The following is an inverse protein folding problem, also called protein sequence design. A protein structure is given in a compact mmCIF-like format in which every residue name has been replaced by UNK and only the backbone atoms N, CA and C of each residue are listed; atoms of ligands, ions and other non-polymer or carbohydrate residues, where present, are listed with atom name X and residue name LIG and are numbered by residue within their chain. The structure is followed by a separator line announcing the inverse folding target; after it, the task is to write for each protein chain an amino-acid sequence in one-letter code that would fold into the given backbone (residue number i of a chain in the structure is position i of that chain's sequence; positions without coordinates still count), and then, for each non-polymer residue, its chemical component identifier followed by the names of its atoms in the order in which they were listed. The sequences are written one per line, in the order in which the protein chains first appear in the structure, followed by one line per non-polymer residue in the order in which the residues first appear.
data_IF_773714043350
#
_entry.id   IF_773714043350
#
_cell.length_a   1.000
_cell.length_b   1.000
_cell.length_c   1.000
_cell.angle_alpha   90.00
_cell.angle_beta   90.00
_cell.angle_gamma   90.00
#
_symmetry.space_group_name_H-M   'P 1'
#
loop_
_entity.id
_entity.type
_entity.pdbx_description
1 polymer ?
#
# COMPACT_ATOMS: atom_id res chain seq x y z
N UNK A 1 -7.00 30.55 -14.45
CA UNK A 1 -6.11 30.82 -13.63
C UNK A 1 -6.09 31.83 -13.24
N UNK A 2 -6.59 33.16 -12.85
CA UNK A 2 -6.41 34.34 -12.01
C UNK A 2 -5.36 34.45 -10.79
N UNK A 3 -4.68 34.11 -11.31
CA UNK A 3 -2.95 33.70 -10.37
C UNK A 3 -2.70 35.53 -9.55
N UNK A 4 -3.08 36.24 -9.05
CA UNK A 4 -2.08 37.55 -8.72
C UNK A 4 -0.80 36.87 -8.81
N UNK A 5 0.85 37.14 -9.46
CA UNK A 5 2.02 37.21 -9.35
C UNK A 5 2.04 37.45 -7.85
N UNK A 6 3.35 36.42 -6.96
CA UNK A 6 3.92 37.04 -6.08
C UNK A 6 4.64 38.50 -6.40
N UNK A 7 4.78 38.98 -4.92
CA UNK A 7 5.57 39.79 -5.05
C UNK A 7 7.27 39.86 -5.21
N UNK A 8 7.58 38.54 -5.51
CA UNK A 8 9.06 38.43 -6.29
C UNK A 8 8.34 37.73 -7.66
N UNK A 9 9.87 38.01 -8.38
CA UNK A 9 10.49 37.33 -9.40
C UNK A 9 9.21 35.51 -9.36
N UNK A 10 9.17 35.01 -10.31
CA UNK A 10 8.51 33.55 -10.42
C UNK A 10 8.39 33.60 -11.65
N UNK A 11 8.31 31.98 -11.72
CA UNK A 11 8.19 31.12 -12.88
C UNK A 11 7.20 30.15 -13.05
N UNK A 12 6.40 30.21 -13.89
CA UNK A 12 5.15 29.22 -13.56
C UNK A 12 5.82 27.74 -13.99
N UNK A 13 5.92 26.64 -13.57
CA UNK A 13 5.81 25.30 -14.00
C UNK A 13 4.74 24.46 -13.92
N UNK A 14 4.56 23.96 -14.87
CA UNK A 14 3.23 22.70 -15.41
C UNK A 14 3.52 21.78 -15.01
N UNK A 15 4.55 21.79 -14.56
CA UNK A 15 5.43 20.23 -14.01
C UNK A 15 5.08 19.72 -12.56
N UNK A 16 4.24 20.61 -12.08
CA UNK A 16 3.76 20.38 -10.54
C UNK A 16 2.54 20.38 -10.54
N UNK A 17 2.10 20.09 -11.51
CA UNK A 17 0.59 20.07 -12.35
C UNK A 17 0.73 18.03 -12.92
N UNK A 18 1.58 17.81 -12.97
CA UNK A 18 1.87 16.49 -13.88
C UNK A 18 2.16 15.53 -13.02
N UNK A 19 2.23 14.42 -12.82
CA UNK A 19 1.85 12.87 -11.76
C UNK A 19 3.39 12.79 -11.95
N UNK A 20 4.25 13.10 -12.98
CA UNK A 20 5.60 12.95 -13.17
C UNK A 20 6.57 13.42 -12.18
N UNK A 21 6.29 14.58 -11.71
CA UNK A 21 6.46 15.30 -10.38
C UNK A 21 6.80 14.65 -9.36
N UNK A 22 5.57 13.33 -8.80
CA UNK A 22 5.35 12.33 -7.65
C UNK A 22 6.17 11.01 -8.05
N UNK A 23 6.69 10.86 -9.82
CA UNK A 23 7.19 10.00 -10.64
C UNK A 23 8.29 9.88 -10.42
N UNK A 24 9.50 11.17 -10.24
CA UNK A 24 10.82 11.57 -9.91
C UNK A 24 10.99 10.10 -8.55
N UNK A 25 10.22 10.13 -7.68
CA UNK A 25 10.35 9.63 -6.15
C UNK A 25 9.88 8.33 -6.48
N UNK A 26 8.52 8.24 -6.77
CA UNK A 26 7.83 7.41 -6.42
C UNK A 26 7.70 6.14 -7.61
N UNK A 27 9.02 5.93 -8.24
CA UNK A 27 9.60 5.13 -9.29
C UNK A 27 10.59 3.90 -9.11
N UNK A 28 10.87 3.63 -7.95
CA UNK A 28 12.04 3.13 -7.51
C UNK A 28 13.09 1.68 -7.78
N UNK A 29 13.68 1.96 -8.35
CA UNK A 29 14.77 0.48 -8.70
C UNK A 29 15.95 0.52 -8.33
N UNK A 30 16.39 -0.78 -8.27
CA UNK A 30 18.14 -0.45 -7.62
C UNK A 30 19.13 0.29 -8.65
N UNK A 31 20.05 1.12 -8.12
CA UNK A 31 20.98 2.21 -8.40
C UNK A 31 21.65 1.50 -9.80
N UNK A 32 21.54 2.28 -11.43
CA UNK A 32 22.37 2.27 -12.48
C UNK A 32 23.61 2.72 -12.14
N UNK A 33 24.65 2.04 -12.54
CA UNK A 33 25.95 2.58 -12.50
C UNK A 33 26.57 2.91 -13.69
N UNK A 34 27.70 3.39 -13.64
CA UNK A 34 28.69 3.27 -15.37
C UNK A 34 28.55 1.60 -15.40
N UNK A 35 29.16 1.00 -15.30
CA UNK A 35 28.80 -1.00 -15.41
C UNK A 35 27.67 -1.75 -15.34
N UNK A 36 26.46 -0.66 -15.37
CA UNK A 36 25.28 -1.82 -15.65
C UNK A 36 24.53 -1.46 -13.98
N UNK A 37 23.53 -2.14 -13.86
CA UNK A 37 22.56 -2.17 -12.85
C UNK A 37 23.07 -3.15 -12.13
N UNK A 38 23.15 -2.43 -10.40
CA UNK A 38 23.82 -2.48 -8.82
C UNK A 38 23.29 -4.16 -8.97
N UNK A 39 21.60 -4.38 -9.19
CA UNK A 39 20.90 -5.41 -9.13
C UNK A 39 20.18 -5.74 -10.13
N UNK A 40 20.04 -6.59 -10.83
CA UNK A 40 18.95 -7.44 -11.91
C UNK A 40 17.66 -7.77 -11.57
N UNK A 41 17.06 -7.84 -11.86
CA UNK A 41 15.40 -8.21 -11.81
C UNK A 41 15.48 -10.08 -12.87
N UNK A 42 15.65 -10.90 -11.84
CA UNK A 42 15.55 -12.54 -12.36
C UNK A 42 14.11 -12.91 -12.20
N UNK A 43 13.99 -13.19 -13.49
CA UNK A 43 12.18 -14.02 -13.61
C UNK A 43 12.51 -15.16 -13.12
N UNK A 44 11.21 -16.17 -12.71
CA UNK A 44 11.19 -17.14 -11.88
C UNK A 44 11.21 -18.26 -13.24
N UNK A 45 12.16 -18.16 -14.14
CA UNK A 45 12.44 -19.11 -15.16
C UNK A 45 14.05 -18.92 -15.21
N UNK A 46 14.45 -18.47 -14.40
CA UNK A 46 15.69 -17.85 -14.08
C UNK A 46 16.56 -16.87 -15.49
N UNK A 47 15.57 -16.16 -16.03
CA UNK A 47 16.14 -15.55 -17.13
C UNK A 47 16.32 -14.35 -16.33
N UNK A 48 18.32 -13.80 -16.51
CA UNK A 48 18.52 -12.44 -16.14
C UNK A 48 17.58 -11.41 -17.28
N UNK A 49 16.67 -10.68 -16.70
CA UNK A 49 16.44 -9.54 -17.75
C UNK A 49 16.99 -8.33 -18.25
N UNK A 50 18.19 -8.17 -17.01
CA UNK A 50 19.61 -6.83 -17.66
C UNK A 50 18.80 -6.13 -16.56
N UNK A 51 17.41 -6.03 -16.54
CA UNK A 51 16.71 -4.48 -15.89
C UNK A 51 17.16 -4.11 -14.46
N UNK A 52 17.04 -2.85 -14.09
CA UNK A 52 17.21 -2.68 -12.69
C UNK A 52 16.20 -4.15 -11.72
N UNK A 53 16.93 -3.73 -10.67
CA UNK A 53 15.18 -4.82 -9.76
C UNK A 53 14.60 -3.67 -9.36
N UNK A 54 13.19 -4.35 -9.50
CA UNK A 54 11.97 -3.50 -9.27
C UNK A 54 12.05 -2.90 -7.23
N UNK A 55 11.87 -2.07 -6.91
CA UNK A 55 11.53 -1.56 -5.53
C UNK A 55 10.04 -1.27 -4.89
N UNK A 56 9.88 0.08 -5.71
CA UNK A 56 8.57 0.45 -6.01
C UNK A 56 7.79 1.23 -7.41
N UNK A 57 7.31 0.51 -8.26
CA UNK A 57 6.21 1.08 -9.02
C UNK A 57 5.34 1.96 -9.01
N UNK A 58 5.23 2.76 -8.50
CA UNK A 58 4.00 3.38 -8.12
C UNK A 58 3.14 4.31 -9.57
N UNK A 59 4.22 5.02 -9.66
CA UNK A 59 4.07 5.74 -10.95
C UNK A 59 4.46 5.02 -12.35
N UNK A 60 5.13 3.96 -12.50
CA UNK A 60 4.73 3.03 -13.03
C UNK A 60 3.27 2.59 -13.82
N UNK A 61 3.24 1.75 -12.21
CA UNK A 61 1.88 1.31 -12.32
C UNK A 61 0.57 2.22 -12.34
N UNK A 62 0.66 3.38 -12.50
CA UNK A 62 -0.44 4.50 -12.84
C UNK A 62 -0.20 4.96 -14.50
N UNK A 63 0.64 4.70 -14.85
CA UNK A 63 1.30 5.31 -15.99
C UNK A 63 0.66 4.28 -17.22
N UNK A 64 0.34 3.06 -16.53
CA UNK A 64 0.20 1.89 -17.35
C UNK A 64 -1.28 1.37 -17.33
N UNK A 65 -1.94 2.45 -16.47
CA UNK A 65 -3.35 2.52 -16.54
C UNK A 65 -4.23 4.01 -16.91
N UNK A 66 -5.56 3.15 -17.12
CA UNK A 66 -6.36 4.54 -17.48
C UNK A 66 -6.33 5.71 -17.33
N UNK A 67 -5.80 5.90 -15.76
CA UNK A 67 -5.79 7.51 -15.33
C UNK A 67 -4.28 8.02 -15.80
N UNK A 68 -3.96 7.76 -16.39
CA UNK A 68 -3.05 8.43 -17.25
C UNK A 68 -3.23 8.75 -18.64
N UNK A 69 -3.97 8.00 -19.13
CA UNK A 69 -4.42 7.99 -20.90
C UNK A 69 -5.11 9.49 -20.63
N UNK A 70 -6.32 9.84 -19.62
CA UNK A 70 -7.13 10.80 -19.25
C UNK A 70 -6.34 12.41 -18.78
N UNK A 71 -4.94 12.38 -18.63
CA UNK A 71 -3.86 13.22 -18.38
C UNK A 71 -2.78 13.77 -19.55
N UNK A 72 -2.88 12.77 -20.22
CA UNK A 72 -1.90 12.67 -21.74
C UNK A 72 -2.87 13.59 -22.94
N UNK A 73 -4.40 13.22 -22.48
CA UNK A 73 -5.21 13.80 -23.24
C UNK A 73 -5.70 15.50 -23.59
N UNK A 74 -4.74 16.00 -22.94
CA UNK A 74 -4.43 17.80 -22.56
C UNK A 74 -5.69 17.67 -21.89
N UNK A 75 -6.13 17.15 -20.52
CA UNK A 75 -7.53 17.33 -19.93
C UNK A 75 -8.44 17.12 -21.08
N UNK A 76 -9.13 16.31 -21.26
CA UNK A 76 -10.70 16.42 -21.80
C UNK A 76 -10.74 17.64 -23.46
N UNK A 77 -10.22 17.15 -24.36
CA UNK A 77 -10.22 18.06 -25.27
C UNK A 77 -11.16 18.80 -25.39
N UNK A 78 -10.79 20.62 -25.58
CA UNK A 78 -12.14 21.53 -25.69
C UNK A 78 -13.81 21.03 -25.79
N UNK A 79 -14.48 20.90 -24.86
CA UNK A 79 -15.74 20.62 -24.90
C UNK A 79 -16.36 18.77 -24.51
N UNK A 80 -15.32 18.46 -24.65
CA UNK A 80 -15.53 16.50 -24.26
C UNK A 80 -15.71 16.69 -23.04
N UNK A 81 -16.51 16.11 -21.63
CA UNK A 81 -17.10 15.64 -20.86
C UNK A 81 -16.32 14.59 -20.76
N UNK A 82 -15.36 14.07 -19.41
CA UNK A 82 -14.73 13.16 -18.66
C UNK A 82 -16.08 12.05 -18.43
N UNK A 83 -15.61 10.87 -18.89
CA UNK A 83 -16.04 9.47 -18.50
C UNK A 83 -16.34 9.66 -16.77
N UNK A 84 -17.52 9.68 -16.87
CA UNK A 84 -18.30 9.36 -15.04
C UNK A 84 -17.06 9.43 -13.98
N UNK A 85 -17.07 8.07 -14.44
CA UNK A 85 -15.81 7.28 -13.02
C UNK A 85 -14.79 7.91 -13.36
N UNK A 86 -14.19 9.01 -13.81
CA UNK A 86 -12.85 8.81 -13.92
C UNK A 86 -13.03 10.37 -13.91
N UNK A 87 -13.66 11.21 -13.39
CA UNK A 87 -13.75 13.19 -13.45
C UNK A 87 -12.95 13.49 -11.89
N UNK A 88 -12.39 12.28 -11.13
CA UNK A 88 -11.97 12.71 -9.91
C UNK A 88 -10.48 11.48 -9.92
N UNK A 89 -9.78 11.99 -9.76
CA UNK A 89 -8.06 11.20 -9.14
C UNK A 89 -8.00 10.43 -10.34
N UNK A 90 -7.31 11.41 -11.55
CA UNK A 90 -6.47 11.17 -12.55
C UNK A 90 -5.15 11.39 -12.29
N UNK A 91 -4.70 12.65 -12.03
CA UNK A 91 -3.37 12.61 -11.03
C UNK A 91 -3.09 12.49 -9.82
N UNK A 92 -2.09 12.26 -9.49
CA UNK A 92 -1.36 12.05 -8.51
C UNK A 92 -1.96 12.72 -7.22
N UNK A 93 -2.02 14.28 -8.04
CA UNK A 93 -2.22 15.16 -7.02
C UNK A 93 -3.45 15.29 -7.13
N UNK A 94 -4.54 14.91 -7.67
CA UNK A 94 -5.89 15.14 -7.42
C UNK A 94 -6.87 13.94 -6.31
N UNK A 95 -5.69 13.34 -5.87
CA UNK A 95 -6.18 11.99 -5.13
C UNK A 95 -5.39 12.26 -3.79
N UNK A 96 -3.78 12.03 -3.52
CA UNK A 96 -2.56 12.53 -2.65
C UNK A 96 -2.94 14.28 -2.07
N UNK A 97 -3.26 15.12 -2.71
CA UNK A 97 -2.99 16.46 -1.95
C UNK A 97 -4.55 17.16 -2.72
N UNK A 98 -5.44 16.86 -1.90
CA UNK A 98 -7.15 17.10 -2.65
C UNK A 98 -7.23 19.11 -2.41
N UNK A 99 -8.82 19.73 -2.98
CA UNK A 99 -8.78 20.43 -2.84
C UNK A 99 -9.20 20.78 -1.35
N UNK A 100 -8.87 21.90 -0.46
CA UNK A 100 -9.21 22.43 0.70
C UNK A 100 -10.71 22.97 0.59
N UNK A 101 -11.59 22.29 1.82
CA UNK A 101 -12.92 22.60 2.02
C UNK A 101 -13.25 23.63 2.86
N UNK A 102 -11.99 24.66 3.16
CA UNK A 102 -12.43 25.78 3.84
C UNK A 102 -12.72 26.66 2.63
N UNK A 103 -13.45 27.11 3.06
CA UNK A 103 -14.09 28.58 1.73
C UNK A 103 -13.33 29.62 2.08
N UNK A 104 -12.50 30.03 3.38
CA UNK A 104 -11.32 31.17 3.50
C UNK A 104 -10.25 30.35 2.94
N UNK A 105 -9.27 29.28 2.64
CA UNK A 105 -8.56 28.52 2.64
C UNK A 105 -7.68 29.67 1.31
N UNK A 106 -6.67 30.12 1.65
CA UNK A 106 -5.92 31.06 0.90
C UNK A 106 -4.52 30.48 0.77
N UNK A 107 -4.11 30.87 -0.62
CA UNK A 107 -2.70 30.78 -1.34
C UNK A 107 -1.55 31.38 -0.27
N UNK A 108 -2.41 32.97 -0.22
CA UNK A 108 -1.13 34.02 0.67
C UNK A 108 -2.35 34.87 1.59
N UNK A 109 -1.73 34.66 2.84
CA UNK A 109 -2.38 35.55 3.65
C UNK A 109 -2.51 37.40 3.59
N UNK A 110 -1.35 37.63 2.75
CA UNK A 110 -1.72 39.37 2.71
C UNK A 110 -2.65 38.95 1.93
N UNK A 111 -2.78 38.63 0.74
CA UNK A 111 -3.96 39.37 -0.37
C UNK A 111 -5.41 38.86 0.32
N UNK A 112 -6.06 39.96 0.56
CA UNK A 112 -7.25 39.97 0.84
C UNK A 112 -8.28 39.13 -0.22
N UNK A 113 -7.98 40.01 -1.79
CA UNK A 113 -9.10 39.77 -2.58
C UNK A 113 -8.34 38.47 -3.46
N UNK A 114 -7.53 37.30 -3.01
CA UNK A 114 -7.27 36.35 -3.70
C UNK A 114 -7.66 35.06 -3.61
N UNK A 115 -9.21 34.93 -2.80
CA UNK A 115 -9.45 34.03 -2.16
C UNK A 115 -9.61 32.72 -3.24
N UNK A 116 -8.85 31.96 -3.40
CA UNK A 116 -9.20 30.43 -3.71
C UNK A 116 -10.42 29.75 -3.17
N UNK A 117 -11.39 29.46 -3.74
CA UNK A 117 -12.18 28.70 -3.18
C UNK A 117 -12.63 27.54 -4.08
N UNK A 118 -12.04 26.06 -2.59
CA UNK A 118 -12.19 25.03 -3.33
C UNK A 118 -11.68 24.25 -4.13
N UNK A 119 -10.47 25.24 -4.62
CA UNK A 119 -9.47 24.54 -5.55
C UNK A 119 -7.57 25.28 -4.74
N UNK A 120 -7.94 25.11 -3.87
CA UNK A 120 -6.54 25.30 -3.23
C UNK A 120 -6.03 23.81 -3.14
N UNK A 121 -4.80 23.68 -3.62
CA UNK A 121 -4.46 22.35 -2.67
C UNK A 121 -3.61 21.91 -1.78
N UNK A 122 -4.23 21.23 -0.91
CA UNK A 122 -3.55 20.90 0.59
C UNK A 122 -2.27 20.22 0.20
N UNK A 123 -1.54 20.14 0.46
CA UNK A 123 0.63 19.53 0.80
C UNK A 123 -0.37 18.58 1.90
N UNK A 124 -1.13 18.02 2.00
CA UNK A 124 -1.11 16.78 2.82
C UNK A 124 -0.42 15.13 2.54
N UNK A 125 -0.65 15.19 1.20
CA UNK A 125 0.80 13.81 0.64
C UNK A 125 -0.33 12.61 1.24
N UNK A 126 -1.61 12.28 1.20
CA UNK A 126 -1.88 11.42 2.20
C UNK A 126 -1.77 10.05 1.36
N UNK A 127 -0.98 9.21 2.37
CA UNK A 127 -0.92 8.38 1.50
C UNK A 127 -1.89 6.65 2.31
N UNK A 128 -1.39 5.68 2.73
CA UNK A 128 -2.46 4.40 3.28
C UNK A 128 -1.33 4.47 5.09
N UNK A 129 -0.27 5.62 5.03
CA UNK A 129 0.32 4.72 6.37
C UNK A 129 -0.36 5.68 7.72
N UNK A 130 -1.81 4.72 7.87
CA UNK A 130 -2.27 5.24 9.65
C UNK A 130 -1.50 5.02 10.44
N UNK A 131 -0.62 4.44 10.20
CA UNK A 131 -0.32 3.79 11.89
C UNK A 131 1.02 4.80 12.37
N UNK A 132 1.94 4.99 11.31
CA UNK A 132 3.20 5.89 11.97
C UNK A 132 2.82 6.98 12.17
N UNK A 133 2.30 7.76 12.19
CA UNK A 133 1.86 9.42 12.56
C UNK A 133 1.37 9.22 13.79
N UNK A 134 0.97 7.87 14.52
CA UNK A 134 0.34 8.06 15.88
C UNK A 134 1.34 6.95 16.31
N UNK A 135 1.97 6.70 15.75
CA UNK A 135 3.69 6.14 16.85
C UNK A 135 4.28 7.03 16.38
N UNK A 136 4.92 8.19 15.87
CA UNK A 136 5.43 9.52 16.22
C UNK A 136 4.97 10.60 16.71
N UNK A 137 3.60 10.54 17.62
CA UNK A 137 3.03 11.12 18.35
C UNK A 137 3.22 10.51 19.38
N UNK A 138 3.06 9.10 19.64
CA UNK A 138 2.75 8.61 20.83
C UNK A 138 4.69 8.53 21.48
N UNK A 139 5.44 8.51 20.62
CA UNK A 139 7.23 8.77 20.92
C UNK A 139 7.49 10.15 21.49
N UNK A 140 6.75 11.24 20.42
CA UNK A 140 7.61 12.18 20.66
C UNK A 140 6.51 13.58 20.76
N UNK A 141 5.14 13.27 20.79
CA UNK A 141 4.61 14.21 21.08
C UNK A 141 4.22 14.95 22.61
N UNK A 142 3.21 15.56 22.13
CA UNK A 142 3.08 16.50 23.46
C UNK A 142 3.81 17.88 23.44
N UNK A 143 3.42 18.76 23.96
CA UNK A 143 3.96 20.33 24.19
C UNK A 143 5.25 20.69 24.20
N UNK A 144 5.74 19.97 24.76
CA UNK A 144 7.10 20.14 25.26
C UNK A 144 8.39 18.62 23.93
N UNK A 145 7.52 18.31 23.60
CA UNK A 145 7.83 17.28 21.90
C UNK A 145 7.71 18.31 20.81
N UNK A 146 7.00 16.78 19.99
CA UNK A 146 7.43 18.14 18.55
C UNK A 146 6.05 19.09 18.12
N UNK A 147 5.13 19.20 19.61
CA UNK A 147 3.71 20.02 19.23
C UNK A 147 3.67 19.97 17.89
N UNK A 148 3.30 18.73 17.47
CA UNK A 148 2.41 18.55 16.24
C UNK A 148 1.25 17.48 16.14
N UNK A 149 0.77 17.36 17.35
CA UNK A 149 -0.04 15.93 18.12
C UNK A 149 -1.34 16.38 16.67
N UNK A 150 -1.75 17.33 16.34
CA UNK A 150 -2.92 17.66 15.89
C UNK A 150 -2.85 17.70 14.36
N UNK A 151 -1.45 17.55 13.69
CA UNK A 151 -1.38 17.36 12.54
C UNK A 151 -1.04 16.43 12.29
N UNK A 152 -0.10 15.22 13.27
CA UNK A 152 0.19 13.71 13.34
C UNK A 152 -1.70 13.04 12.77
N UNK A 153 -2.07 13.35 13.84
CA UNK A 153 -3.43 12.88 14.41
C UNK A 153 -4.41 13.22 12.79
N UNK A 154 -4.21 14.52 12.43
CA UNK A 154 -5.17 15.22 10.73
C UNK A 154 -4.58 13.94 9.63
N UNK A 155 -3.22 13.43 9.33
CA UNK A 155 -2.59 12.80 8.69
C UNK A 155 -2.81 11.44 8.90
N UNK A 156 -2.70 10.63 10.24
CA UNK A 156 -3.36 9.50 10.42
C UNK A 156 -4.72 9.09 9.66
N UNK A 157 -5.67 10.10 10.05
CA UNK A 157 -7.43 10.37 9.60
C UNK A 157 -7.09 10.10 8.60
N UNK A 158 -6.44 10.95 7.49
CA UNK A 158 -6.62 11.05 6.24
C UNK A 158 -6.05 9.71 5.65
N UNK A 159 -5.09 9.21 5.99
CA UNK A 159 -4.74 8.10 5.91
C UNK A 159 -5.67 7.23 5.66
N UNK A 160 -6.78 6.73 6.67
CA UNK A 160 -7.62 5.70 6.94
C UNK A 160 -8.57 6.19 6.01
N UNK A 161 -8.87 7.61 5.40
CA UNK A 161 -10.17 8.28 4.74
C UNK A 161 -9.62 7.41 3.30
N UNK A 162 -8.02 7.79 2.98
CA UNK A 162 -8.04 7.20 1.55
C UNK A 162 -8.23 5.76 1.26
N UNK A 163 -7.65 4.43 2.61
CA UNK A 163 -7.57 3.23 2.57
C UNK A 163 -9.48 3.05 2.46
N UNK A 164 -10.19 3.91 3.73
CA UNK A 164 -11.60 3.58 3.23
C UNK A 164 -13.10 4.14 2.18
N UNK A 165 -12.38 4.98 1.74
CA UNK A 165 -13.14 5.46 0.85
C UNK A 165 -12.67 6.11 -0.68
N UNK A 166 -11.46 5.20 -0.62
CA UNK A 166 -11.17 5.42 -1.64
C UNK A 166 -9.92 4.22 -3.14
N UNK A 167 -9.99 3.32 -2.19
CA UNK A 167 -8.74 2.32 -2.63
C UNK A 167 -9.28 1.20 -3.09
N UNK A 168 -10.76 0.59 -2.78
CA UNK A 168 -11.13 -0.18 -3.08
C UNK A 168 -13.00 -0.13 -2.60
N UNK A 169 -13.68 -1.17 -3.84
CA UNK A 169 -14.96 -1.25 -3.48
C UNK A 169 -15.15 -2.76 -3.58
N UNK A 170 -15.70 -2.87 -2.64
CA UNK A 170 -16.38 -4.72 -2.27
C UNK A 170 -17.53 -5.21 -2.36
N UNK A 171 -17.91 -6.45 -3.12
CA UNK A 171 -19.10 -6.83 -3.00
C UNK A 171 -18.86 -8.53 -2.58
N UNK A 172 -20.06 -8.78 -1.85
CA UNK A 172 -19.95 -10.20 -0.93
C UNK A 172 -21.59 -11.14 -1.70
N UNK A 173 -21.36 -11.49 -2.43
CA UNK A 173 -22.45 -12.59 -2.87
C UNK A 173 -22.80 -14.09 -1.86
N UNK A 174 -23.70 -14.37 -1.65
CA UNK A 174 -23.94 -15.50 -0.93
C UNK A 174 -24.88 -16.74 -1.99
N UNK A 175 -23.66 -17.69 -1.77
CA UNK A 175 -24.82 -19.07 -2.99
C UNK A 175 -26.12 -19.28 -2.05
N UNK A 176 -27.08 -20.25 -2.68
CA UNK A 176 -28.29 -20.66 -1.73
C UNK A 176 -26.98 -21.95 -0.87
N UNK A 177 -27.22 -22.04 0.38
CA UNK A 177 -27.06 -22.98 1.49
C UNK A 177 -27.44 -24.19 0.99
N UNK A 178 -26.45 -25.11 0.93
CA UNK A 178 -26.38 -26.70 0.36
C UNK A 178 -26.52 -27.73 1.53
N UNK A 179 -27.78 -27.86 2.31
CA UNK A 179 -27.67 -28.37 3.33
C UNK A 179 -27.17 -30.18 4.07
N UNK A 180 -26.78 -30.79 2.78
CA UNK A 180 -26.94 -31.69 2.03
C UNK A 180 -25.17 -31.85 2.52
N UNK A 181 -24.47 -30.72 2.22
CA UNK A 181 -22.91 -30.57 2.00
C UNK A 181 -22.66 -30.12 2.86
N UNK A 182 -23.65 -29.33 4.09
CA UNK A 182 -23.30 -28.31 5.56
C UNK A 182 -22.29 -27.23 4.93
N UNK A 183 -22.14 -26.76 3.84
CA UNK A 183 -21.47 -25.86 3.25
C UNK A 183 -22.46 -24.84 3.10
N UNK A 184 -21.65 -23.35 3.29
CA UNK A 184 -22.15 -22.39 2.75
C UNK A 184 -21.01 -21.78 1.60
N UNK A 185 -21.19 -21.23 -0.14
CA UNK A 185 -20.43 -20.50 -0.39
C UNK A 185 -20.77 -19.34 -0.22
N UNK A 186 -19.47 -18.64 -0.17
CA UNK A 186 -19.52 -16.90 -0.29
C UNK A 186 -18.54 -16.55 -1.60
N UNK A 187 -18.83 -15.45 -2.11
CA UNK A 187 -17.96 -14.89 -3.14
C UNK A 187 -17.50 -13.11 -2.93
N UNK A 188 -16.50 -13.37 -2.67
CA UNK A 188 -15.79 -11.80 -2.77
C UNK A 188 -15.03 -11.27 -3.58
N UNK A 189 -15.73 -10.72 -3.92
CA UNK A 189 -15.23 -9.41 -5.45
C UNK A 189 -14.45 -8.21 -4.49
N UNK A 190 -13.73 -7.82 -4.63
CA UNK A 190 -12.15 -6.69 -4.47
C UNK A 190 -11.96 -6.46 -5.94
N UNK A 191 -12.59 -5.04 -6.30
CA UNK A 191 -12.15 -3.61 -6.79
C UNK A 191 -11.21 -2.83 -6.76
N UNK A 192 -10.08 -2.52 -7.73
CA UNK A 192 -9.29 -1.41 -7.19
C UNK A 192 -10.05 -0.54 -8.00
N UNK A 193 -10.14 0.60 -7.60
CA UNK A 193 -10.43 1.93 -7.04
C UNK A 193 -9.02 3.08 -7.50
N UNK A 194 -7.96 2.60 -7.19
CA UNK A 194 -6.42 3.24 -7.00
C UNK A 194 -6.15 3.58 -8.16
N UNK A 195 -5.40 4.70 -8.47
CA UNK A 195 -4.72 4.71 -9.87
C UNK A 195 -3.54 4.03 -10.32
N UNK A 196 -3.32 2.89 -9.09
CA UNK A 196 -2.04 2.47 -9.05
C UNK A 196 -2.62 0.48 -8.56
N UNK A 197 -1.31 -0.47 -8.58
CA UNK A 197 -1.70 -1.68 -7.61
C UNK A 197 -2.41 -1.50 -6.59
N UNK A 198 -3.18 -2.57 -6.11
CA UNK A 198 -3.21 -2.16 -4.60
C UNK A 198 -3.52 -3.46 -4.14
N UNK A 199 -2.46 -3.22 -3.07
CA UNK A 199 -1.52 -2.33 -2.36
C UNK A 199 -0.18 -2.10 -3.19
N UNK A 200 -0.12 -0.71 -3.42
CA UNK A 200 1.44 -0.11 -4.11
C UNK A 200 2.52 0.32 -3.25
N UNK A 201 3.21 0.96 -3.58
CA UNK A 201 4.61 1.19 -2.79
C UNK A 201 5.90 1.03 -2.83
N UNK A 202 6.40 0.07 -1.49
CA UNK A 202 7.05 -0.64 -0.82
C UNK A 202 6.17 -1.88 -0.62
N UNK A 203 7.01 -2.94 -1.17
CA UNK A 203 6.19 -3.92 -1.06
C UNK A 203 5.93 -5.10 0.15
N UNK A 204 8.01 -4.97 0.61
CA UNK A 204 8.11 -6.05 1.60
C UNK A 204 7.28 -5.24 3.04
N UNK A 205 6.94 -6.60 3.67
CA UNK A 205 5.98 -6.47 5.17
C UNK A 205 4.70 -5.78 5.07
N UNK A 206 4.32 -4.83 3.64
CA UNK A 206 2.87 -4.33 3.47
C UNK A 206 2.16 -5.36 2.62
N UNK A 207 1.02 -5.90 3.53
CA UNK A 207 0.23 -6.29 2.68
C UNK A 207 -1.72 -5.77 2.91
N UNK A 208 -2.55 -6.62 2.05
CA UNK A 208 -3.63 -6.75 2.38
C UNK A 208 -4.65 -7.88 2.30
N UNK A 209 -5.32 -8.18 3.20
CA UNK A 209 -6.05 -9.20 3.22
C UNK A 209 -7.63 -9.19 3.28
N UNK A 210 -7.81 -10.07 3.12
CA UNK A 210 -9.66 -10.31 3.55
C UNK A 210 -9.43 -11.24 4.36
N UNK A 211 -10.60 -11.05 5.40
CA UNK A 211 -11.33 -11.02 6.77
C UNK A 211 -12.60 -11.63 6.54
N UNK A 212 -13.05 -12.95 6.47
CA UNK A 212 -14.44 -13.35 6.35
C UNK A 212 -14.76 -13.90 7.28
N UNK A 213 -15.54 -13.83 8.14
CA UNK A 213 -16.30 -14.16 9.22
C UNK A 213 -17.66 -14.74 9.21
N UNK A 214 -18.16 -15.84 9.73
CA UNK A 214 -19.54 -16.77 9.50
C UNK A 214 -19.97 -16.69 11.09
N UNK A 215 -21.13 -15.98 11.09
CA UNK A 215 -21.90 -15.91 12.53
C UNK A 215 -23.14 -16.56 12.49
N UNK A 216 -23.64 -17.26 13.23
CA UNK A 216 -24.63 -18.10 13.29
C UNK A 216 -26.06 -16.86 13.70
N UNK A 217 -27.26 -17.47 14.32
CA UNK A 217 -28.51 -16.29 14.69
C UNK A 217 -27.97 -15.50 16.03
N UNK A 218 -26.93 -16.77 16.74
CA UNK A 218 -26.85 -16.47 18.34
C UNK A 218 -25.72 -15.48 18.59
N UNK A 219 -25.16 -15.09 17.09
CA UNK A 219 -23.84 -13.69 16.88
C UNK A 219 -22.76 -15.19 17.33
N UNK A 220 -22.63 -15.81 17.30
CA UNK A 220 -21.24 -17.14 17.84
C UNK A 220 -21.09 -17.47 16.41
N UNK A 221 -19.60 -17.37 16.67
CA UNK A 221 -17.97 -17.20 15.89
C UNK A 221 -18.56 -19.43 14.99
N UNK A 222 -19.19 -19.22 13.72
CA UNK A 222 -18.82 -20.39 13.30
C UNK A 222 -17.79 -20.86 12.66
N UNK A 223 -17.33 -20.06 11.51
CA UNK A 223 -15.94 -19.84 11.26
C UNK A 223 -15.43 -18.48 10.51
N UNK A 224 -13.80 -18.89 10.29
CA UNK A 224 -13.17 -17.82 10.04
C UNK A 224 -11.97 -18.10 9.15
N UNK A 225 -11.68 -17.15 8.24
CA UNK A 225 -10.76 -17.03 7.45
C UNK A 225 -9.62 -15.49 7.80
N UNK A 226 -8.78 -15.63 7.53
CA UNK A 226 -8.04 -14.26 7.94
C UNK A 226 -8.04 -13.43 8.82
N UNK A 227 -8.21 -14.27 9.83
CA UNK A 227 -8.31 -13.66 11.56
C UNK A 227 -6.83 -12.96 12.05
N UNK A 228 -7.23 -11.71 12.68
CA UNK A 228 -6.39 -11.02 13.05
C UNK A 228 -5.91 -11.06 14.56
N UNK A 229 -4.60 -11.27 15.56
CA UNK A 229 -4.74 -10.93 16.38
C UNK A 229 -4.39 -9.74 17.28
N UNK A 230 -4.93 -8.66 17.40
CA UNK A 230 -4.45 -7.28 17.36
C UNK A 230 -3.48 -7.17 18.74
N UNK A 231 -3.44 -8.37 19.96
CA UNK A 231 -2.51 -8.05 20.85
C UNK A 231 -1.10 -8.36 20.57
N UNK A 232 -1.13 -9.43 19.55
CA UNK A 232 0.13 -10.17 19.15
C UNK A 232 0.86 -9.49 17.71
N UNK A 233 -0.23 -9.06 17.09
CA UNK A 233 0.02 -8.27 15.66
C UNK A 233 0.37 -9.75 14.49
N UNK A 234 -0.18 -11.00 15.28
CA UNK A 234 -0.33 -11.80 14.38
C UNK A 234 -1.75 -11.79 13.31
N UNK A 235 -1.21 -11.95 11.88
CA UNK A 235 -2.29 -13.05 11.09
C UNK A 235 -2.14 -14.03 11.35
N UNK A 236 -3.15 -15.10 11.40
CA UNK A 236 -3.67 -16.42 11.18
C UNK A 236 -3.90 -17.03 9.66
N UNK A 237 -3.14 -17.38 9.46
CA UNK A 237 -2.57 -18.52 8.24
C UNK A 237 -3.47 -19.47 8.65
N UNK A 238 -4.48 -19.75 7.20
CA UNK A 238 -5.02 -20.43 7.12
C UNK A 238 -5.31 -21.27 5.65
N UNK A 239 -5.90 -22.32 5.18
CA UNK A 239 -6.04 -22.68 4.09
C UNK A 239 -6.97 -21.87 2.88
N UNK A 240 -8.01 -20.97 3.78
CA UNK A 240 -8.48 -20.08 2.48
C UNK A 240 -8.01 -18.89 2.69
N UNK A 241 -6.71 -18.63 3.46
CA UNK A 241 -6.31 -17.11 3.39
C UNK A 241 -6.28 -16.34 2.11
N UNK A 242 -6.51 -15.66 1.61
CA UNK A 242 -6.35 -14.44 0.57
C UNK A 242 -5.68 -13.57 0.84
N UNK A 243 -4.35 -12.70 0.42
CA UNK A 243 -3.72 -12.19 0.46
C UNK A 243 -3.12 -11.41 -0.34
N UNK A 244 -2.94 -10.31 -0.56
CA UNK A 244 -2.53 -9.43 -1.69
C UNK A 244 -1.39 -8.67 -1.26
N UNK A 245 -0.41 -9.13 -2.07
CA UNK A 245 1.39 -8.42 -1.53
C UNK A 245 2.50 -8.72 -2.50
N UNK A 246 3.16 -8.41 -1.95
CA UNK A 246 4.56 -9.22 -3.43
C UNK A 246 5.52 -9.97 -2.48
N UNK A 247 5.41 -10.89 -3.17
CA UNK A 247 6.63 -11.98 -2.66
C UNK A 247 7.75 -12.15 -3.23
N UNK A 248 9.07 -11.04 -2.72
CA UNK A 248 10.10 -10.42 -3.44
C UNK A 248 11.17 -11.79 -2.74
N UNK A 249 12.45 -12.21 -3.06
CA UNK A 249 13.14 -13.36 -2.62
C UNK A 249 14.42 -13.37 -3.48
N UNK A 250 15.35 -14.47 -3.14
CA UNK A 250 16.77 -14.17 -3.87
C UNK A 250 16.64 -15.08 -4.92
N UNK A 251 16.94 -15.28 -6.15
CA UNK A 251 17.32 -16.30 -6.77
C UNK A 251 18.39 -17.19 -6.43
N UNK A 252 17.80 -19.05 -6.47
CA UNK A 252 18.97 -19.65 -6.22
C UNK A 252 19.22 -20.49 -7.47
N UNK A 253 20.10 -20.22 -7.99
CA UNK A 253 20.60 -21.24 -9.36
C UNK A 253 20.42 -23.21 -8.77
N UNK A 254 20.74 -23.03 -7.70
CA UNK A 254 20.96 -24.69 -7.61
C UNK A 254 19.82 -25.41 -7.34
N UNK A 255 18.18 -24.72 -7.24
CA UNK A 255 16.97 -24.89 -6.90
C UNK A 255 16.33 -24.97 -7.95
N UNK A 256 16.95 -23.67 -9.01
CA UNK A 256 15.84 -23.23 -10.48
C UNK A 256 14.62 -22.64 -9.94
N UNK A 257 15.02 -21.79 -8.49
CA UNK A 257 13.64 -21.14 -7.51
C UNK A 257 13.92 -19.81 -7.22
N UNK A 258 13.13 -19.08 -6.98
CA UNK A 258 13.15 -17.40 -6.12
C UNK A 258 12.73 -18.23 -5.07
N UNK A 259 13.76 -18.25 -3.92
CA UNK A 259 13.51 -18.08 -2.78
C UNK A 259 12.97 -17.45 -1.39
N UNK A 260 12.04 -17.12 -0.92
CA UNK A 260 11.08 -16.42 -0.36
C UNK A 260 11.31 -16.64 0.80
N UNK A 261 12.16 -17.33 1.40
CA UNK A 261 12.61 -17.63 2.95
C UNK A 261 14.16 -18.34 3.01
N UNK A 262 14.62 -17.87 3.95
CA UNK A 262 16.30 -18.55 4.43
C UNK A 262 16.08 -19.89 4.65
N UNK A 263 17.25 -20.67 5.14
CA UNK A 263 17.34 -21.79 5.62
C UNK A 263 16.61 -22.19 6.99
N UNK A 264 16.23 -20.62 7.41
CA UNK A 264 15.46 -21.09 8.78
C UNK A 264 13.96 -20.57 8.35
N UNK A 265 13.49 -20.76 6.95
CA UNK A 265 12.09 -20.01 6.90
C UNK A 265 11.65 -18.79 7.16
N UNK A 266 13.25 -17.99 7.39
CA UNK A 266 12.35 -16.41 7.53
C UNK A 266 12.30 -15.63 5.89
N UNK A 267 11.45 -14.92 5.75
CA UNK A 267 11.32 -14.12 4.51
C UNK A 267 12.71 -12.64 4.54
N UNK A 268 13.26 -12.54 3.27
CA UNK A 268 14.31 -12.06 3.15
C UNK A 268 14.21 -10.25 3.04
N UNK A 269 13.42 -9.79 4.00
CA UNK A 269 12.75 -9.14 3.96
C UNK A 269 13.17 -7.47 3.81
N UNK A 270 14.12 -7.38 2.19
CA UNK A 270 15.24 -6.52 2.36
C UNK A 270 15.88 -6.21 0.90
N UNK A 271 15.09 -5.37 0.03
CA UNK A 271 15.46 -4.75 -0.96
C UNK A 271 16.96 -4.88 -1.65
N UNK A 272 17.54 -4.79 -1.06
CA UNK A 272 19.23 -5.20 -0.91
C UNK A 272 19.54 -6.42 -1.30
N UNK A 273 18.90 -7.73 -0.63
CA UNK A 273 19.33 -8.51 -0.84
C UNK A 273 18.26 -9.30 -2.11
N UNK A 274 17.24 -9.02 -2.12
CA UNK A 274 16.73 -9.51 -3.18
C UNK A 274 16.73 -9.52 -4.92
N UNK A 275 16.43 -10.53 -5.55
CA UNK A 275 16.64 -10.23 -6.98
C UNK A 275 15.78 -10.84 -7.75
N UNK A 276 14.70 -11.02 -7.37
CA UNK A 276 13.44 -11.82 -7.62
C UNK A 276 12.25 -11.60 -7.33
N UNK A 277 11.36 -11.90 -7.72
CA UNK A 277 9.98 -12.13 -7.43
C UNK A 277 9.26 -13.32 -7.51
N UNK A 278 8.55 -13.84 -6.77
CA UNK A 278 7.97 -15.14 -6.58
C UNK A 278 6.36 -15.24 -6.84
N UNK A 279 6.24 -13.92 -6.45
CA UNK A 279 4.34 -13.43 -6.51
C UNK A 279 4.12 -11.97 -6.60
N UNK A 280 3.53 -11.48 -7.48
CA UNK A 280 3.07 -10.26 -7.19
C UNK A 280 1.48 -11.06 -7.71
N UNK A 281 0.72 -10.75 -6.57
CA UNK A 281 -1.22 -11.11 -6.54
C UNK A 281 -2.05 -9.71 -6.53
N UNK A 282 -1.18 -8.45 -6.47
CA UNK A 282 -1.89 -7.27 -6.26
C UNK A 282 -2.72 -6.72 -7.57
N UNK A 283 -3.85 -6.28 -7.07
CA UNK A 283 -5.02 -6.03 -7.61
C UNK A 283 -4.62 -4.87 -9.20
N UNK A 284 -4.69 -4.87 -9.71
CA UNK A 284 -4.35 -3.97 -10.91
C UNK A 284 -5.19 -2.67 -10.77
N UNK A 285 -4.50 -1.69 -11.47
CA UNK A 285 -5.57 -0.66 -11.52
C UNK A 285 -6.42 -0.30 -13.21
N UNK A 286 -7.28 0.23 -13.27
CA UNK A 286 -8.38 0.47 -13.84
C UNK A 286 -7.50 0.07 -15.41
N UNK A 287 -8.19 -0.09 -16.10
CA UNK A 287 -7.02 -0.51 -17.57
C UNK A 287 -5.69 -0.67 -17.66
N UNK A 288 -5.25 -1.41 -17.52
CA UNK A 288 -3.75 -1.70 -16.57
C UNK A 288 -3.69 -2.52 -17.80
N UNK A 289 -2.52 -1.85 -18.66
CA UNK A 289 -1.81 -2.43 -19.77
C UNK A 289 -0.26 -3.30 -19.81
N UNK A 290 -0.04 -3.34 -18.00
CA UNK A 290 1.43 -3.59 -17.96
C UNK A 290 1.62 -4.93 -17.50
N UNK A 291 0.74 -5.94 -18.16
CA UNK A 291 0.97 -7.27 -18.30
C UNK A 291 1.92 -7.74 -18.66
N UNK A 292 2.17 -6.96 -19.80
CA UNK A 292 3.71 -7.70 -20.57
C UNK A 292 4.79 -6.83 -19.92
N UNK A 293 4.78 -5.86 -19.14
CA UNK A 293 6.37 -4.87 -18.54
C UNK A 293 6.58 -5.76 -17.50
N UNK A 294 7.92 -6.02 -17.51
CA UNK A 294 8.38 -6.89 -16.65
C UNK A 294 8.93 -6.47 -15.18
N UNK A 295 8.32 -5.30 -15.11
CA UNK A 295 9.04 -4.45 -13.66
C UNK A 295 7.20 -4.24 -12.81
N UNK A 296 6.36 -4.39 -13.88
CA UNK A 296 5.12 -4.44 -13.20
C UNK A 296 3.58 -5.23 -13.34
N UNK A 297 4.15 -6.25 -14.59
CA UNK A 297 3.33 -7.75 -14.43
C UNK A 297 2.97 -7.72 -13.27
N UNK A 298 1.85 -9.07 -12.98
CA UNK A 298 1.39 -9.62 -12.19
C UNK A 298 2.72 -11.01 -12.48
N UNK A 299 2.67 -11.52 -10.94
CA UNK A 299 3.70 -12.47 -11.32
C UNK A 299 3.39 -13.68 -10.27
N UNK A 300 3.15 -14.98 -10.91
CA UNK A 300 3.09 -16.39 -10.13
C UNK A 300 1.58 -16.20 -9.95
N UNK A 301 0.73 -15.34 -10.61
CA UNK A 301 -1.05 -14.94 -10.22
C UNK A 301 -1.51 -14.53 -11.78
N UNK A 302 -2.57 -14.57 -12.33
CA UNK A 302 -3.37 -14.23 -13.68
C UNK A 302 -4.43 -13.33 -13.42
N UNK A 303 -4.59 -12.28 -13.91
CA UNK A 303 -5.51 -11.14 -13.76
C UNK A 303 -6.08 -11.40 -15.47
N UNK A 304 -7.18 -12.36 -15.22
CA UNK A 304 -7.68 -12.08 -17.28
C UNK A 304 -7.75 -10.63 -17.69
N UNK A 305 -7.65 -10.60 -18.97
CA UNK A 305 -8.57 -9.24 -20.06
C UNK A 305 -9.52 -9.05 -19.72
N UNK A 306 -9.59 -7.73 -19.69
CA UNK A 306 -11.04 -7.11 -19.96
C UNK A 306 -11.68 -7.60 -21.05
N UNK A 307 -11.40 -7.85 -22.30
CA UNK A 307 -11.73 -8.58 -23.15
C UNK A 307 -10.55 -9.30 -24.16
N UNK A 308 -10.67 -10.66 -24.90
CA UNK A 308 -9.46 -11.24 -25.30
C UNK A 308 -8.80 -10.52 -26.47
N UNK A 309 -7.46 -10.61 -25.82
CA UNK A 309 -6.50 -9.42 -26.95
C UNK A 309 -6.57 -8.44 -26.67
N UNK A 310 -7.43 -7.59 -25.27
CA UNK A 310 -7.16 -6.32 -25.39
C UNK A 310 -5.51 -5.74 -24.66
N UNK A 311 -4.88 -6.65 -24.01
CA UNK A 311 -3.99 -6.04 -23.43
C UNK A 311 -4.05 -5.60 -22.03
N UNK A 312 -5.81 -5.49 -21.88
CA UNK A 312 -5.76 -5.06 -20.51
C UNK A 312 -6.23 -5.49 -19.38
N UNK A 313 -5.61 -5.65 -18.53
CA UNK A 313 -5.94 -6.57 -17.13
C UNK A 313 -7.54 -6.09 -16.70
N UNK A 314 -8.29 -7.07 -15.74
CA UNK A 314 -9.23 -6.69 -14.94
C UNK A 314 -8.72 -5.87 -13.54
N UNK A 315 -9.43 -5.22 -13.23
CA UNK A 315 -9.21 -4.30 -11.86
C UNK A 315 -9.88 -4.64 -10.69
N UNK A 316 -10.17 -6.04 -10.84
CA UNK A 316 -10.70 -7.17 -9.73
C UNK A 316 -10.10 -8.01 -9.47
N UNK A 317 -10.63 -8.76 -8.20
CA UNK A 317 -10.20 -10.30 -8.20
C UNK A 317 -11.31 -10.95 -7.11
N UNK A 318 -11.67 -12.16 -7.11
CA UNK A 318 -12.77 -12.82 -7.05
C UNK A 318 -12.41 -13.64 -6.26
N UNK A 319 -12.74 -13.76 -4.96
CA UNK A 319 -12.40 -15.21 -3.89
C UNK A 319 -13.50 -15.71 -3.41
N UNK A 320 -13.85 -17.45 -3.26
CA UNK A 320 -14.61 -18.18 -3.31
C UNK A 320 -14.08 -18.70 -1.92
N UNK A 321 -14.42 -18.69 -0.78
CA UNK A 321 -14.67 -19.34 0.43
C UNK A 321 -16.22 -20.44 0.28
N UNK A 322 -15.58 -21.92 0.77
CA UNK A 322 -16.01 -22.56 1.37
C UNK A 322 -16.13 -22.48 3.05
N UNK A 323 -17.42 -22.58 3.05
CA UNK A 323 -17.98 -21.71 4.60
C UNK A 323 -18.46 -23.35 5.31
N UNK A 324 -17.87 -24.01 6.35
CA UNK A 324 -18.25 -25.55 6.76
C UNK A 324 -19.58 -24.82 7.70
N UNK A 325 -20.66 -25.37 8.03
CA UNK A 325 -22.02 -25.16 8.65
C UNK A 325 -22.19 -26.30 9.47
N UNK A 326 -21.87 -26.30 10.41
CA UNK A 326 -22.10 -27.68 11.41
C UNK A 326 -23.49 -28.09 11.44
N UNK A 327 -23.53 -29.20 11.69
CA UNK A 327 -25.41 -29.31 12.20
C UNK A 327 -25.72 -29.00 13.97
N UNK A 328 -26.70 -28.34 13.78
CA UNK A 328 -26.99 -27.40 15.11
C UNK A 328 -27.05 -25.86 14.56
N UNK A 329 -25.76 -25.37 14.15
CA UNK A 329 -25.99 -24.19 13.92
C UNK A 329 -27.09 -23.25 13.67
N UNK A 330 -27.49 -22.42 15.17
CA UNK A 330 -28.73 -21.36 14.60
C UNK A 330 -28.43 -20.76 13.67
N UNK A 331 -29.91 -20.24 12.48
CA UNK A 331 -29.87 -19.93 11.18
C UNK A 331 -31.07 -18.99 11.53
N UNK A 332 -30.50 -17.65 10.42
CA UNK A 332 -29.29 -17.68 9.28
C UNK A 332 -27.94 -17.46 9.95
N UNK A 333 -27.08 -18.23 9.09
CA UNK A 333 -25.84 -17.75 9.40
C UNK A 333 -25.41 -16.09 8.02
N UNK A 334 -25.14 -15.50 9.30
CA UNK A 334 -24.18 -13.96 8.60
C UNK A 334 -22.96 -14.26 8.19
N UNK A 335 -22.69 -13.69 6.80
CA UNK A 335 -21.45 -13.64 6.48
C UNK A 335 -20.93 -12.27 6.14
N UNK A 336 -19.71 -11.71 6.96
CA UNK A 336 -19.11 -10.53 6.59
C UNK A 336 -17.95 -10.47 6.23
N UNK A 337 -17.56 -10.03 5.02
CA UNK A 337 -16.02 -9.77 4.20
C UNK A 337 -15.57 -8.20 4.82
N UNK A 338 -14.17 -8.57 4.79
CA UNK A 338 -13.52 -6.98 5.52
C UNK A 338 -12.62 -7.17 4.78
N UNK A 339 -11.72 -6.14 3.88
CA UNK A 339 -10.11 -6.09 3.40
C UNK A 339 -9.75 -5.18 4.21
N UNK A 340 -8.57 -5.62 4.89
CA UNK A 340 -7.94 -5.18 5.58
C UNK A 340 -6.38 -4.74 5.03
N UNK A 341 -5.94 -3.53 5.47
CA UNK A 341 -4.84 -2.96 5.14
C UNK A 341 -3.76 -2.77 6.11
N UNK A 342 -2.37 -3.97 6.04
CA UNK A 342 -1.39 -3.58 7.27
C UNK A 342 -0.52 -2.84 6.08
N UNK A 343 0.68 -1.73 7.21
CA UNK A 343 1.67 -1.14 6.76
C UNK A 343 2.71 -2.12 6.57
N UNK A 344 2.98 -2.21 8.58
CA UNK A 344 3.74 -2.86 8.19
C UNK A 344 3.92 -4.40 9.42
N UNK A 345 4.16 -5.15 8.93
CA UNK A 345 3.51 -6.87 9.54
C UNK A 345 5.02 -7.15 10.25
N UNK A 346 4.42 -7.84 11.00
CA UNK A 346 5.08 -8.52 12.45
C UNK A 346 6.50 -9.23 12.38
N UNK A 347 6.44 -10.00 10.54
CA UNK A 347 7.59 -10.44 10.14
C UNK A 347 8.59 -9.41 9.80
N UNK A 348 8.13 -8.70 9.13
CA UNK A 348 9.14 -7.80 9.04
C UNK A 348 9.79 -7.04 9.82
N UNK A 349 9.14 -6.61 10.76
CA UNK A 349 9.68 -5.69 12.02
C UNK A 349 10.47 -6.33 13.04
N UNK A 350 10.23 -8.19 12.81
CA UNK A 350 11.18 -9.14 13.49
C UNK A 350 12.72 -9.42 13.07
N UNK A 351 12.58 -9.04 11.35
CA UNK A 351 13.40 -9.38 10.48
C UNK A 351 14.34 -8.12 10.82
N UNK A 352 13.78 -7.05 10.95
CA UNK A 352 14.70 -5.90 10.78
C UNK A 352 15.52 -6.17 12.52
N UNK A 353 14.89 -6.55 13.34
CA UNK A 353 15.76 -6.37 14.69
C UNK A 353 16.57 -7.72 14.23
N UNK A 354 15.84 -8.81 13.91
CA UNK A 354 17.12 -10.19 14.03
C UNK A 354 18.11 -9.80 12.94
N UNK A 355 17.94 -9.22 11.81
CA UNK A 355 18.97 -9.12 11.28
C UNK A 355 20.33 -7.81 11.94
N UNK A 356 19.62 -6.80 12.71
CA UNK A 356 20.62 -5.81 13.15
C UNK A 356 21.23 -6.77 14.35
N UNK A 357 20.69 -7.91 15.02
CA UNK A 357 21.54 -8.56 16.00
C UNK A 357 22.52 -9.79 15.41
N UNK A 358 22.33 -10.13 14.41
CA UNK A 358 23.00 -11.00 13.50
C UNK A 358 24.14 -10.38 12.99
N UNK A 359 24.00 -9.47 12.68
CA UNK A 359 24.97 -9.06 11.96
C UNK A 359 25.75 -7.27 12.60
N UNK A 360 25.60 -7.81 14.11
CA UNK A 360 26.11 -6.50 15.09
C UNK A 360 25.79 -5.16 14.79
N UNK A 361 24.52 -4.84 13.39
CA UNK A 361 24.73 -3.64 13.36
C UNK A 361 25.02 -2.58 14.41
N UNK A 362 25.73 -1.42 14.49
CA UNK A 362 26.07 -0.47 15.29
C UNK A 362 24.91 0.31 15.63
N UNK A 363 25.04 0.86 17.10
CA UNK A 363 23.91 2.29 17.27
C UNK A 363 23.50 2.97 16.71
N UNK A 364 22.66 3.54 16.25
CA UNK A 364 21.92 4.37 15.89
C UNK A 364 23.52 5.65 15.41
N UNK A 365 23.66 5.59 16.90
CA UNK A 365 24.73 7.15 16.82
C UNK A 365 26.24 6.92 16.15
N UNK A 366 26.19 5.40 15.83
CA UNK A 366 27.24 5.54 14.38
C UNK A 366 27.25 4.74 13.29
N UNK A 367 25.86 4.85 13.10
CA UNK A 367 24.89 4.50 11.47
C UNK A 367 24.74 5.97 10.71
N UNK A 368 24.17 6.90 11.59
CA UNK A 368 24.25 8.50 11.26
C UNK A 368 24.89 9.28 12.44
N UNK A 369 25.96 9.80 12.53
CA UNK A 369 26.79 10.34 13.36
C UNK A 369 26.03 11.94 13.01
N UNK A 370 25.29 12.62 14.47
CA UNK A 370 24.85 13.47 14.30
C UNK A 370 23.45 13.81 13.82
N UNK A 371 22.49 12.73 13.56
CA UNK A 371 21.19 12.34 13.47
C UNK A 371 20.66 11.81 14.55
N UNK A 372 20.39 12.60 15.79
CA UNK A 372 19.05 12.08 16.73
C UNK A 372 17.86 12.78 16.48
N UNK A 373 17.17 12.16 16.10
CA UNK A 373 15.56 12.13 16.67
C UNK A 373 16.14 13.29 17.72
N UNK A 374 14.86 14.69 16.98
CA UNK A 374 15.56 15.80 18.28
C UNK A 374 15.06 15.81 19.37
N UNK A 375 14.40 14.82 19.72
CA UNK A 375 14.12 14.86 21.03
C UNK A 375 14.45 13.70 21.89
N UNK A 376 15.17 12.74 21.65
CA UNK A 376 14.74 11.40 22.00
C UNK A 376 16.09 11.69 23.37
N UNK A 377 15.77 11.44 24.40
CA UNK A 377 16.42 11.35 25.98
C UNK A 377 17.18 9.98 26.42
N UNK A 378 18.65 9.89 26.53
CA UNK A 378 19.21 8.39 27.05
C UNK A 378 19.71 8.14 25.98
N UNK A 379 20.84 7.24 26.56
CA UNK A 379 21.60 6.51 25.53
C UNK A 379 21.00 5.88 24.72
N UNK A 380 21.53 5.85 23.42
CA UNK A 380 21.21 5.06 22.42
C UNK A 380 22.07 4.28 21.83
N UNK A 381 21.47 3.26 22.75
CA UNK A 381 22.45 1.56 22.54
C UNK A 381 21.61 0.74 21.51
N UNK A 382 20.39 0.83 21.03
CA UNK A 382 20.11 -0.07 19.92
C UNK A 382 20.42 0.42 18.66
N UNK A 383 20.45 -0.81 17.72
CA UNK A 383 20.37 -0.44 16.21
C UNK A 383 18.66 0.32 15.88
N UNK A 384 18.67 0.49 14.64
CA UNK A 384 17.28 1.23 13.60
C UNK A 384 16.48 0.16 13.93
N UNK A 385 16.91 -1.29 13.62
CA UNK A 385 15.65 -2.20 13.68
C UNK A 385 15.34 -2.73 15.08
N UNK A 386 16.22 -3.02 15.94
CA UNK A 386 16.10 -2.98 17.30
C UNK A 386 15.05 -2.05 18.01
N UNK A 387 15.73 -0.76 17.68
CA UNK A 387 14.66 0.39 18.04
C UNK A 387 13.35 0.37 17.57
N UNK A 388 13.30 0.76 16.19
CA UNK A 388 11.77 0.10 15.31
C UNK A 388 10.81 -1.31 16.00
N UNK A 389 11.55 -2.19 16.33
CA UNK A 389 10.80 -2.83 16.43
C UNK A 389 10.50 -3.29 18.38
N UNK A 390 11.23 -2.22 19.21
CA UNK A 390 10.59 -1.86 20.47
C UNK A 390 9.80 -0.60 20.29
N UNK A 391 9.30 0.17 19.43
CA UNK A 391 8.16 1.07 19.26
C UNK A 391 7.30 -0.13 18.32
N UNK A 392 7.13 -0.75 18.06
CA UNK A 392 5.89 -1.80 17.61
C UNK A 392 5.53 -2.39 18.42
N UNK A 393 6.48 -2.85 19.36
CA UNK A 393 6.34 -4.28 20.47
C UNK A 393 5.71 -2.71 21.70
N UNK A 394 5.03 -1.71 21.60
CA UNK A 394 4.80 -0.56 22.58
C UNK A 394 3.36 -1.30 22.56
N UNK A 395 2.38 -1.52 23.78
CA UNK A 395 1.38 -1.67 23.87
C UNK A 395 0.11 -0.70 23.44
N UNK A 396 0.49 0.67 23.34
CA UNK A 396 -0.20 1.94 23.34
C UNK A 396 -0.56 2.02 21.94
N UNK A 397 0.84 2.26 21.28
CA UNK A 397 0.57 2.29 19.78
C UNK A 397 1.53 2.01 18.82
N UNK A 398 1.85 0.91 18.92
CA UNK A 398 2.46 -0.39 18.81
C UNK A 398 1.61 -0.97 17.67
N UNK A 399 2.00 -2.39 17.34
CA UNK A 399 1.93 -3.56 16.76
C UNK A 399 1.01 -3.37 15.21
N UNK A 400 1.19 -1.91 14.60
CA UNK A 400 0.75 -1.96 13.17
C UNK A 400 -0.48 -2.13 12.54
N UNK A 401 -1.52 -1.62 13.78
CA UNK A 401 -3.16 -2.16 13.61
C UNK A 401 -3.39 -2.31 11.95
N UNK A 402 -4.08 -2.91 11.55
CA UNK A 402 -4.76 -2.56 10.53
C UNK A 402 -5.65 -2.18 9.99
N UNK A 403 -5.95 -1.16 8.93
CA UNK A 403 -6.95 -0.40 8.55
C UNK A 403 -8.14 -1.35 7.69
N UNK A 404 -9.50 -1.22 8.01
CA UNK A 404 -10.72 -1.78 7.49
C UNK A 404 -11.31 -0.88 6.21
#
# INVERSE_FOLDING_TARGET
MGIEPPRHGWVQSVYHLKSELCGSCHDVSTPVTSAGPLKTLILNDGTNTGLPYPIERTFSEWRQSDHADLIFADGFGPGEPAPPALTRGATCQECHMRSSSDPLAKACQQNLDGSRTNDLPVHEFAGANAWVPGLIKGEYGGETGLNRDAELDRTGLRAREMLTARSAAMVTVLEPFVPAAQVLTARVKVTNLAGHKLPTGYGEGRRMWLQVRALDANSQLVWESGAYQAATGVLTEDAQLKVYEVQQGIWDSATGQCEIADGNGRKPFHFALNDCIRLDNRIPPVGFRGGADLETRPVGYTYPETSPGSGRLVNYDTTTYSIPVPLGTALPVQVTATLRFQISSKEYLEFLRDQAVLNAFPSENALCAGDRPPLATGPRTLSRGQYMFNLWSNPTYGKSPPVD
#
